data_IF_183974909149
#
_entry.id   IF_183974909149
#
_cell.length_a   1.000
_cell.length_b   1.000
_cell.length_c   1.000
_cell.angle_alpha   90.00
_cell.angle_beta   90.00
_cell.angle_gamma   90.00
#
_symmetry.space_group_name_H-M   'P 1'
#
loop_
_entity.id
_entity.type
_entity.pdbx_description
1 polymer ?
#
# COMPACT_ATOMS: atom_id res chain seq x y z
N UNK A 1 1.61 10.26 0.03
CA UNK A 1 0.76 9.41 1.87
C UNK A 1 0.05 10.83 2.14
N UNK A 2 0.92 12.03 2.19
CA UNK A 2 0.52 13.41 2.86
C UNK A 2 -0.70 13.99 1.15
N UNK A 3 -1.84 13.47 1.21
CA UNK A 3 -2.62 13.84 0.09
C UNK A 3 -3.87 14.93 0.54
N UNK A 4 -4.09 15.93 0.41
CA UNK A 4 -5.09 16.87 0.57
C UNK A 4 -6.65 16.63 0.42
N UNK A 5 -6.81 15.82 -0.49
CA UNK A 5 -8.04 15.37 -0.62
C UNK A 5 -8.61 14.30 0.53
N UNK A 6 -7.70 13.37 0.60
CA UNK A 6 -7.75 12.65 1.73
C UNK A 6 -8.03 13.03 3.50
N UNK A 7 -7.09 13.80 3.48
CA UNK A 7 -7.41 14.38 4.82
C UNK A 7 -8.57 14.81 4.71
N UNK A 8 -9.27 15.81 3.68
CA UNK A 8 -10.16 16.61 3.66
C UNK A 8 -11.23 15.65 3.62
N UNK A 9 -11.53 14.87 2.76
CA UNK A 9 -12.73 13.94 2.98
C UNK A 9 -12.47 13.20 5.20
N UNK A 10 -11.60 12.81 5.16
CA UNK A 10 -11.21 12.19 6.82
C UNK A 10 -12.03 13.40 7.77
N UNK A 11 -11.50 14.56 7.49
CA UNK A 11 -12.16 15.65 8.76
C UNK A 11 -13.75 15.94 7.98
N UNK A 12 -14.14 15.92 6.89
CA UNK A 12 -15.38 16.46 6.71
C UNK A 12 -16.20 15.47 6.85
N UNK A 13 -16.03 14.28 6.90
CA UNK A 13 -16.82 13.10 7.14
C UNK A 13 -17.01 12.91 9.18
N UNK A 14 -16.08 13.42 9.93
CA UNK A 14 -15.40 13.32 10.75
C UNK A 14 -15.11 12.26 11.35
N UNK A 15 -14.37 11.30 10.57
CA UNK A 15 -13.86 9.80 10.67
C UNK A 15 -13.02 9.94 11.72
N UNK A 16 -12.89 8.83 12.44
CA UNK A 16 -11.82 8.66 13.82
C UNK A 16 -10.79 7.96 13.29
N UNK A 17 -11.30 6.77 11.81
CA UNK A 17 -9.94 6.31 11.04
C UNK A 17 -10.57 5.93 9.45
N UNK A 18 -9.26 6.43 8.74
CA UNK A 18 -9.78 6.48 7.24
C UNK A 18 -8.54 5.64 6.87
N UNK A 19 -8.70 4.89 5.71
CA UNK A 19 -7.89 3.82 4.72
C UNK A 19 -8.20 4.25 3.18
N UNK A 20 -6.90 3.95 2.43
CA UNK A 20 -6.86 3.98 1.18
C UNK A 20 -6.82 2.45 0.64
N UNK A 21 -7.84 2.44 -0.35
CA UNK A 21 -7.86 1.12 -0.58
C UNK A 21 -7.31 0.63 -1.99
N UNK A 22 -7.13 -0.81 -2.73
CA UNK A 22 -7.18 -0.53 -3.98
C UNK A 22 -8.10 -1.63 -4.64
N UNK A 23 -8.38 -2.11 -6.05
CA UNK A 23 -8.69 -3.27 -6.55
C UNK A 23 -7.38 -4.09 -6.32
N UNK A 24 -7.84 -5.24 -6.23
CA UNK A 24 -7.01 -6.22 -6.11
C UNK A 24 -6.53 -6.88 -7.26
N UNK A 25 -5.41 -7.58 -8.01
CA UNK A 25 -5.29 -7.71 -8.85
C UNK A 25 -5.61 -9.03 -9.26
N UNK A 26 -6.00 -9.98 -7.89
CA UNK A 26 -6.07 -11.46 -8.13
C UNK A 26 -6.60 -11.86 -6.54
N UNK A 27 -7.41 -12.39 -6.36
CA UNK A 27 -7.96 -13.35 -5.41
C UNK A 27 -6.75 -13.87 -3.81
N UNK A 28 -5.74 -14.09 -4.77
CA UNK A 28 -4.51 -14.44 -3.39
C UNK A 28 -3.24 -13.04 -3.41
N UNK A 29 -3.69 -11.99 -3.86
CA UNK A 29 -2.73 -11.05 -3.57
C UNK A 29 -2.75 -10.35 -2.02
N UNK A 30 -1.49 -10.77 -2.15
CA UNK A 30 -0.60 -10.54 -0.36
C UNK A 30 -1.15 -8.96 -0.35
N UNK A 31 -2.30 -8.94 0.13
CA UNK A 31 -2.63 -7.38 0.94
C UNK A 31 -3.60 -7.95 1.67
N UNK A 32 -4.10 -6.95 3.15
CA UNK A 32 -5.40 -7.26 4.00
C UNK A 32 -6.35 -7.01 2.96
N UNK A 33 -7.58 -7.69 3.15
CA UNK A 33 -9.07 -7.66 2.93
C UNK A 33 -10.02 -6.76 3.43
N UNK A 34 -10.37 -5.66 2.66
CA UNK A 34 -11.42 -4.51 3.47
C UNK A 34 -12.64 -5.50 3.48
N UNK A 35 -13.58 -5.71 4.35
CA UNK A 35 -14.92 -6.45 4.69
C UNK A 35 -15.41 -5.51 5.68
N UNK A 36 -17.09 -5.86 5.47
CA UNK A 36 -17.71 -5.56 7.06
C UNK A 36 -18.42 -7.05 7.22
N UNK A 37 -17.88 -6.70 8.96
CA UNK A 37 -18.30 -7.63 9.70
C UNK A 37 -19.07 -6.92 11.12
N UNK A 38 -20.35 -7.77 10.85
CA UNK A 38 -21.26 -6.38 11.72
C UNK A 38 -21.50 -5.08 11.71
N UNK A 39 -21.34 -4.77 10.47
CA UNK A 39 -21.91 -3.27 9.79
C UNK A 39 -20.60 -2.52 10.11
N UNK A 40 -18.72 -3.23 10.72
CA UNK A 40 -18.12 -2.59 10.69
C UNK A 40 -16.84 -2.89 9.74
N UNK A 41 -16.12 -1.47 9.38
CA UNK A 41 -15.20 -2.14 8.53
C UNK A 41 -13.94 -2.57 8.80
N UNK A 42 -13.44 -3.64 8.68
CA UNK A 42 -12.38 -4.74 8.99
C UNK A 42 -11.14 -4.68 7.98
N UNK A 43 -10.59 -5.31 8.03
CA UNK A 43 -9.77 -5.61 7.64
C UNK A 43 -9.24 -7.12 8.07
N UNK A 44 -9.33 -7.99 7.13
CA UNK A 44 -8.86 -9.66 7.02
C UNK A 44 -8.05 -9.73 6.00
N UNK A 45 -6.39 -10.14 7.04
CA UNK A 45 -5.18 -10.51 7.13
C UNK A 45 -5.23 -11.48 5.27
N UNK A 46 -4.51 -11.42 4.20
CA UNK A 46 -4.50 -12.32 3.52
C UNK A 46 -4.06 -13.87 3.69
N UNK A 47 -3.39 -14.23 4.89
CA UNK A 47 -3.14 -15.29 5.34
C UNK A 47 -3.93 -16.03 6.35
N UNK A 48 -5.24 -14.84 7.28
CA UNK A 48 -6.28 -15.30 7.60
C UNK A 48 -7.51 -15.64 6.80
N UNK A 49 -7.38 -15.22 5.55
CA UNK A 49 -8.64 -15.35 4.43
C UNK A 49 -8.30 -16.71 3.88
N UNK A 50 -9.09 -18.10 4.43
CA UNK A 50 -9.43 -19.13 3.20
C UNK A 50 -9.23 -18.85 1.94
N UNK A 51 -8.62 -19.45 1.21
CA UNK A 51 -8.54 -19.72 -0.26
C UNK A 51 -9.93 -19.83 -0.84
N UNK A 52 -10.66 -20.91 -0.49
CA UNK A 52 -12.12 -20.86 -1.13
C UNK A 52 -12.94 -19.39 -0.74
N UNK A 53 -12.63 -18.66 0.34
CA UNK A 53 -13.80 -17.27 0.47
C UNK A 53 -12.68 -16.39 -0.15
N UNK A 54 -11.49 -16.18 -0.14
CA UNK A 54 -10.48 -15.34 -1.65
C UNK A 54 -11.21 -15.35 -2.77
N UNK A 55 -11.41 -16.61 -3.39
CA UNK A 55 -11.85 -16.73 -5.06
C UNK A 55 -13.54 -16.49 -4.98
N UNK A 56 -14.33 -16.04 -3.83
CA UNK A 56 -15.38 -15.94 -3.98
C UNK A 56 -15.90 -14.28 -4.75
N UNK A 57 -17.27 -15.04 -5.63
CA UNK A 57 -17.40 -14.00 -6.64
C UNK A 57 -18.87 -13.31 -6.28
N UNK A 58 -19.11 -12.25 -6.82
CA UNK A 58 -20.34 -11.39 -6.61
C UNK A 58 -20.85 -12.45 -8.11
N UNK A 59 -22.42 -12.07 -8.02
CA UNK A 59 -23.08 -11.99 -9.53
C UNK A 59 -22.72 -11.92 -10.49
N UNK A 60 -21.92 -10.37 -10.47
CA UNK A 60 -21.49 -9.40 -11.70
C UNK A 60 -19.87 -10.37 -12.01
N UNK A 61 -19.49 -11.40 -11.45
CA UNK A 61 -18.29 -11.99 -11.71
C UNK A 61 -17.12 -11.63 -10.59
N UNK A 62 -17.09 -10.08 -10.22
CA UNK A 62 -16.36 -9.19 -9.54
C UNK A 62 -15.83 -10.57 -8.11
N UNK A 63 -14.77 -10.04 -7.49
CA UNK A 63 -14.36 -10.27 -6.11
C UNK A 63 -15.37 -10.07 -4.88
N UNK A 64 -15.95 -10.95 -4.23
CA UNK A 64 -16.38 -10.44 -3.08
C UNK A 64 -15.28 -8.93 -2.03
N UNK A 65 -13.98 -10.18 -1.88
CA UNK A 65 -13.22 -9.23 -1.35
C UNK A 65 -11.88 -8.53 -1.91
N UNK A 66 -12.65 -7.79 -2.78
CA UNK A 66 -11.84 -6.80 -4.51
C UNK A 66 -11.16 -6.20 -3.74
N UNK A 67 -11.95 -5.57 -2.48
CA UNK A 67 -10.70 -3.91 -1.85
C UNK A 67 -9.89 -4.53 -1.45
N UNK A 68 -8.67 -4.14 -1.20
CA UNK A 68 -6.89 -4.49 -0.77
C UNK A 68 -6.42 -3.21 -0.15
N UNK A 69 -6.32 -3.57 1.34
CA UNK A 69 -5.33 -2.04 2.39
C UNK A 69 -4.13 -2.36 1.66
N UNK A 70 -3.51 -0.74 1.40
CA UNK A 70 -1.81 -0.90 1.54
C UNK A 70 -1.44 -0.30 2.01
N UNK A 71 -2.07 -0.66 3.55
CA UNK A 71 -1.43 0.00 4.98
C UNK A 71 -1.27 1.59 5.00
N UNK A 72 -1.98 2.45 4.51
CA UNK A 72 -2.40 3.91 4.40
C UNK A 72 -3.21 3.92 5.00
N UNK A 73 -3.28 4.55 6.23
CA UNK A 73 -4.44 4.94 7.48
C UNK A 73 -4.24 6.39 7.72
N UNK A 74 -4.73 6.74 8.02
CA UNK A 74 -5.14 8.13 8.93
C UNK A 74 -6.31 7.93 10.13
N UNK A 75 -5.90 9.04 11.05
CA UNK A 75 -6.12 8.13 12.57
C UNK A 75 -6.72 9.80 13.34
N UNK A 76 -7.31 10.10 13.80
CA UNK A 76 -8.05 10.81 14.45
C UNK A 76 -7.12 10.75 15.99
N UNK A 77 -6.33 12.10 16.15
CA UNK A 77 -5.81 11.68 17.77
C UNK A 77 -6.37 11.40 18.98
N UNK A 78 -7.72 12.20 19.01
CA UNK A 78 -8.42 11.84 19.52
C UNK A 78 -9.05 10.60 19.88
N UNK A 79 -8.99 9.63 18.52
CA UNK A 79 -9.21 8.31 18.74
C UNK A 79 -8.55 7.34 19.15
N UNK A 80 -7.31 8.05 19.06
CA UNK A 80 -5.77 7.23 19.17
C UNK A 80 -6.10 7.62 21.03
N UNK A 81 -5.93 8.68 21.66
CA UNK A 81 -6.29 8.98 23.39
C UNK A 81 -7.68 7.99 23.81
N UNK A 82 -8.66 8.00 22.95
CA UNK A 82 -9.60 7.14 23.38
C UNK A 82 -9.89 5.35 23.41
N UNK A 83 -9.18 4.91 22.67
CA UNK A 83 -8.33 3.66 22.48
C UNK A 83 -7.13 3.83 23.91
N UNK A 84 -6.13 4.21 24.34
CA UNK A 84 -5.92 3.87 25.30
C UNK A 84 -5.64 4.56 26.62
N UNK A 85 -7.51 4.68 27.00
CA UNK A 85 -7.97 5.43 27.79
C UNK A 85 -7.99 4.58 29.20
N UNK A 86 -8.24 3.66 28.63
CA UNK A 86 -8.46 2.45 29.60
C UNK A 86 -7.28 1.73 30.25
N UNK A 87 -6.00 2.40 29.97
CA UNK A 87 -4.66 1.73 30.97
C UNK A 87 -4.27 0.53 30.16
N UNK A 88 -4.79 0.10 29.52
CA UNK A 88 -4.78 -1.81 28.75
C UNK A 88 -4.48 -1.13 27.61
N UNK A 89 -3.62 -2.01 26.50
CA UNK A 89 -3.79 -2.28 25.21
C UNK A 89 -4.96 -2.82 24.13
N UNK A 90 -5.56 -1.67 23.94
CA UNK A 90 -6.68 -2.27 22.95
C UNK A 90 -6.87 -3.06 22.32
N UNK A 91 -5.80 -3.19 21.15
CA UNK A 91 -5.50 -3.92 19.99
C UNK A 91 -5.35 -5.32 20.18
N UNK A 92 -5.92 -6.17 19.57
CA UNK A 92 -5.75 -7.64 19.74
C UNK A 92 -4.16 -8.18 19.04
N UNK A 93 -4.14 -9.67 19.95
CA UNK A 93 -2.51 -10.29 19.37
C UNK A 93 -3.23 -11.12 18.57
N UNK A 94 -2.43 -11.13 17.30
CA UNK A 94 -2.10 -12.02 16.48
C UNK A 94 -0.85 -13.16 16.29
N UNK A 95 -1.08 -14.40 16.49
CA UNK A 95 -0.21 -15.35 16.83
C UNK A 95 0.33 -15.87 15.09
N UNK A 96 1.48 -15.86 14.99
CA UNK A 96 2.21 -16.31 13.85
C UNK A 96 3.14 -17.41 14.36
N UNK A 97 2.98 -18.57 14.20
CA UNK A 97 3.58 -19.86 14.07
C UNK A 97 4.65 -19.89 13.47
N UNK A 98 6.08 -19.74 13.82
CA UNK A 98 7.53 -19.51 12.65
C UNK A 98 7.98 -20.55 13.03
N UNK A 99 9.21 -20.98 11.63
CA UNK A 99 10.59 -21.16 11.92
C UNK A 99 11.62 -20.00 12.63
N UNK A 100 11.90 -19.85 13.53
CA UNK A 100 12.71 -18.78 14.25
C UNK A 100 14.04 -19.48 14.20
N UNK A 101 15.64 -19.01 13.63
CA UNK A 101 16.76 -18.89 13.80
C UNK A 101 16.87 -18.85 15.25
N UNK A 102 17.94 -19.75 15.72
CA UNK A 102 18.43 -19.05 17.17
C UNK A 102 19.84 -19.54 17.47
N UNK A 103 20.68 -19.54 18.13
CA UNK A 103 21.77 -20.11 18.50
C UNK A 103 21.55 -20.87 19.61
N UNK A 104 22.00 -21.58 19.36
CA UNK A 104 21.97 -23.12 20.85
C UNK A 104 22.69 -23.10 22.09
N UNK A 105 22.73 -23.24 22.95
CA UNK A 105 23.65 -23.55 23.97
C UNK A 105 25.00 -23.64 24.29
N UNK A 106 25.51 -24.13 23.14
CA UNK A 106 26.75 -24.44 22.58
C UNK A 106 27.40 -22.96 21.92
N UNK A 107 26.42 -22.19 21.50
CA UNK A 107 26.82 -20.82 21.05
C UNK A 107 26.42 -21.59 19.03
N UNK A 108 26.22 -22.13 18.57
CA UNK A 108 26.00 -22.69 17.01
C UNK A 108 24.71 -22.20 16.82
N UNK A 109 24.96 -21.71 15.47
CA UNK A 109 23.79 -21.19 14.49
C UNK A 109 22.68 -22.00 14.16
N UNK A 110 21.37 -22.23 14.31
CA UNK A 110 20.70 -23.35 14.14
C UNK A 110 19.58 -22.35 13.48
N UNK A 111 19.34 -23.39 12.56
CA UNK A 111 17.81 -23.59 11.58
C UNK A 111 16.97 -24.46 11.37
N UNK A 112 15.67 -23.88 12.15
CA UNK A 112 14.86 -24.80 12.51
C UNK A 112 14.07 -25.75 10.89
N UNK A 113 14.29 -26.88 10.84
CA UNK A 113 12.99 -27.94 10.08
C UNK A 113 11.76 -27.56 10.40
N UNK A 114 11.68 -27.34 11.59
CA UNK A 114 9.84 -27.15 12.39
C UNK A 114 9.84 -26.09 12.27
N UNK A 115 8.42 -24.99 12.92
CA UNK A 115 8.24 -24.35 13.48
C UNK A 115 8.51 -24.37 14.88
N UNK A 116 9.15 -23.12 15.65
CA UNK A 116 9.84 -23.47 16.83
C UNK A 116 9.15 -22.15 18.08
N UNK A 117 8.67 -21.31 17.40
CA UNK A 117 8.35 -20.04 18.51
C UNK A 117 6.69 -19.74 17.50
N UNK A 118 6.58 -18.93 18.11
CA UNK A 118 5.41 -17.79 18.18
C UNK A 118 5.74 -16.54 18.09
N UNK A 119 5.45 -15.82 16.84
CA UNK A 119 5.36 -14.60 16.64
C UNK A 119 4.36 -13.40 17.23
N UNK A 120 4.18 -12.61 18.34
CA UNK A 120 2.95 -12.04 18.49
C UNK A 120 2.70 -10.52 17.64
N UNK A 121 1.99 -10.04 17.34
CA UNK A 121 1.63 -9.32 16.06
C UNK A 121 0.83 -8.67 16.62
N UNK A 122 0.69 -7.35 16.42
CA UNK A 122 -0.60 -6.07 16.50
C UNK A 122 -0.69 -5.60 15.34
N UNK A 123 -1.84 -5.30 14.45
CA UNK A 123 -1.98 -4.42 13.35
C UNK A 123 -2.56 -3.66 13.54
N UNK A 124 -2.17 -1.95 13.00
CA UNK A 124 -2.88 -0.71 13.75
C UNK A 124 -4.40 -0.81 12.62
N UNK A 125 -4.57 -1.56 11.83
CA UNK A 125 -6.07 -1.96 11.11
C UNK A 125 -6.70 -2.53 12.13
N UNK A 126 -6.72 -3.17 13.17
CA UNK A 126 -7.45 -3.79 14.21
C UNK A 126 -8.63 -2.68 14.49
N UNK A 127 -8.03 -0.92 14.37
CA UNK A 127 -8.38 -0.18 15.12
C UNK A 127 -9.73 0.37 14.26
N UNK A 128 -9.95 -0.23 12.89
CA UNK A 128 -10.91 0.40 12.08
C UNK A 128 -12.42 -0.52 12.63
N UNK A 129 -12.56 -1.51 13.24
CA UNK A 129 -14.13 -1.94 13.59
C UNK A 129 -14.30 -1.56 15.23
N UNK A 130 -13.30 -0.71 15.64
CA UNK A 130 -13.93 0.26 17.19
C UNK A 130 -13.63 1.75 16.67
N UNK A 131 -13.83 2.15 15.43
CA UNK A 131 -14.26 3.48 14.89
C UNK A 131 -15.78 3.32 14.84
N UNK A 132 -16.07 4.98 15.23
CA UNK A 132 -17.78 4.92 15.31
C UNK A 132 -17.57 5.47 13.75
N UNK A 133 -16.78 6.15 13.04
CA UNK A 133 -17.07 6.40 11.64
C UNK A 133 -15.78 6.12 10.67
N UNK A 134 -16.04 5.41 9.56
CA UNK A 134 -14.67 5.14 8.79
C UNK A 134 -14.59 5.00 7.10
N UNK A 135 -13.75 6.15 6.86
CA UNK A 135 -13.84 6.13 5.04
C UNK A 135 -12.65 5.22 4.14
N UNK A 136 -12.93 4.71 3.34
CA UNK A 136 -12.52 3.57 2.67
C UNK A 136 -12.36 4.31 1.22
N UNK A 137 -11.14 5.00 1.16
CA UNK A 137 -10.82 5.82 -0.27
C UNK A 137 -10.38 4.75 -1.05
N UNK A 138 -11.20 4.55 -2.14
CA UNK A 138 -10.26 3.82 -3.44
C UNK A 138 -9.54 4.36 -4.14
N UNK A 139 -8.09 3.60 -4.58
CA UNK A 139 -7.03 4.50 -4.89
C UNK A 139 -6.67 3.54 -6.19
N UNK A 140 -6.34 4.30 -7.50
CA UNK A 140 -5.24 3.79 -8.58
C UNK A 140 -3.94 3.29 -8.08
N UNK A 141 -3.89 1.88 -7.95
CA UNK A 141 -2.73 0.86 -8.20
C UNK A 141 -1.54 1.90 -8.75
N UNK A 142 -1.49 2.17 -10.00
CA UNK A 142 -0.65 3.02 -10.60
C UNK A 142 -0.07 4.00 -9.89
N UNK A 143 -0.51 4.44 -9.83
CA UNK A 143 -0.61 6.02 -8.21
C UNK A 143 0.17 5.78 -7.03
N UNK A 144 -0.40 4.71 -6.32
CA UNK A 144 -0.37 4.69 -4.86
C UNK A 144 0.46 3.15 -4.36
N UNK A 145 0.06 2.32 -5.49
CA UNK A 145 0.95 1.30 -4.80
C UNK A 145 2.05 0.63 -5.64
N UNK A 146 3.30 0.42 -4.75
CA UNK A 146 4.27 -0.05 -5.80
C UNK A 146 4.90 -0.92 -4.59
N UNK A 147 5.15 -2.47 -3.78
CA UNK A 147 5.38 -2.81 -3.12
C UNK A 147 6.81 -3.18 -3.20
N UNK A 148 8.00 -3.63 -2.07
CA UNK A 148 8.78 -4.70 -2.33
C UNK A 148 8.31 -5.31 -1.48
N UNK A 149 8.17 -6.22 -1.52
CA UNK A 149 7.83 -7.87 -0.87
C UNK A 149 8.92 -9.38 -1.41
N UNK A 150 9.64 -9.09 -2.13
CA UNK A 150 10.15 -10.32 -2.84
C UNK A 150 11.62 -9.77 -3.65
N UNK A 151 12.84 -10.41 -3.49
CA UNK A 151 13.87 -10.49 -4.09
C UNK A 151 13.93 -10.15 -5.56
N UNK A 152 13.55 -11.07 -5.98
CA UNK A 152 12.95 -10.86 -7.86
C UNK A 152 11.72 -11.34 -8.04
N UNK A 153 10.97 -10.89 -8.96
CA UNK A 153 9.92 -11.40 -9.92
C UNK A 153 8.94 -10.37 -9.36
N UNK A 154 7.28 -10.07 -9.10
CA UNK A 154 6.53 -9.85 -9.11
C UNK A 154 6.75 -9.06 -7.64
N UNK A 155 6.48 -7.93 -6.99
CA UNK A 155 6.91 -6.51 -5.87
C UNK A 155 8.03 -6.54 -5.67
N UNK A 156 9.28 -7.25 -6.71
CA UNK A 156 10.54 -6.85 -6.07
C UNK A 156 11.10 -5.34 -6.53
N UNK A 157 12.20 -5.05 -5.85
CA UNK A 157 12.90 -3.78 -6.02
C UNK A 157 12.93 -2.89 -7.40
N UNK A 158 13.78 -4.00 -8.51
CA UNK A 158 13.42 -3.53 -10.13
C UNK A 158 11.91 -3.59 -9.99
N UNK A 159 10.88 -4.17 -9.85
CA UNK A 159 9.41 -3.99 -10.87
C UNK A 159 9.38 -2.60 -9.73
N UNK A 160 9.35 -2.34 -8.74
CA UNK A 160 8.93 -1.44 -8.02
C UNK A 160 9.65 0.01 -8.72
N UNK A 161 10.81 0.04 -9.11
CA UNK A 161 11.61 0.79 -9.40
C UNK A 161 10.58 1.36 -10.82
N UNK A 162 11.00 0.09 -11.40
CA UNK A 162 10.01 0.46 -13.28
C UNK A 162 9.14 0.88 -13.02
N UNK A 163 7.69 1.00 -11.70
CA UNK A 163 6.41 1.48 -11.54
C UNK A 163 6.67 3.08 -11.30
N UNK A 164 7.34 3.26 -10.48
CA UNK A 164 7.80 4.92 -10.29
C UNK A 164 8.41 5.25 -11.74
N UNK A 165 9.27 4.91 -12.60
CA UNK A 165 9.91 4.91 -13.60
C UNK A 165 8.23 5.40 -14.55
N UNK A 166 7.73 4.33 -14.76
CA UNK A 166 6.48 4.51 -15.94
C UNK A 166 5.44 5.53 -14.97
N UNK A 167 5.46 5.80 -14.02
CA UNK A 167 4.27 6.65 -13.39
C UNK A 167 4.94 8.35 -13.85
N UNK A 168 6.28 8.17 -13.71
CA UNK A 168 6.91 9.69 -13.81
C UNK A 168 6.39 10.09 -15.38
N UNK A 169 7.01 9.04 -16.24
CA UNK A 169 6.75 9.38 -17.48
C UNK A 169 5.17 9.81 -18.33
N UNK A 170 4.39 8.68 -17.46
CA UNK A 170 2.84 8.86 -17.63
C UNK A 170 1.91 10.27 -17.18
N UNK A 171 3.07 11.02 -16.03
CA UNK A 171 2.59 12.65 -15.98
C UNK A 171 3.02 13.49 -16.63
N UNK A 172 4.66 13.31 -16.99
CA UNK A 172 5.08 13.99 -17.95
C UNK A 172 4.57 13.90 -19.48
N UNK A 173 3.90 12.74 -20.17
CA UNK A 173 3.60 12.73 -20.89
C UNK A 173 1.90 13.50 -21.25
N UNK A 174 1.76 13.74 -20.27
CA UNK A 174 0.31 13.86 -20.15
C UNK A 174 0.31 15.68 -20.33
N UNK A 175 1.42 16.08 -19.50
CA UNK A 175 1.63 17.20 -19.76
C UNK A 175 2.42 17.99 -21.04
N UNK A 176 2.48 16.87 -22.02
CA UNK A 176 2.83 16.84 -23.58
C UNK A 176 4.54 16.85 -23.32
N UNK A 177 5.06 16.67 -22.17
CA UNK A 177 6.64 16.61 -22.82
C UNK A 177 7.04 15.38 -23.17
N UNK A 178 8.12 15.10 -23.93
CA UNK A 178 8.32 14.11 -24.67
C UNK A 178 9.34 12.99 -23.94
N UNK A 179 8.80 11.66 -23.69
CA UNK A 179 9.54 10.84 -22.89
C UNK A 179 10.35 9.93 -24.09
N UNK A 180 11.47 9.83 -24.25
CA UNK A 180 11.72 8.57 -25.10
C UNK A 180 11.22 7.09 -24.37
N UNK A 181 10.92 6.29 -26.09
CA UNK A 181 10.50 4.88 -25.54
C UNK A 181 11.41 4.20 -26.31
N UNK A 182 11.66 2.81 -25.25
CA UNK A 182 11.92 1.70 -25.99
C UNK A 182 11.19 1.00 -26.73
N UNK A 183 11.37 -0.06 -27.64
CA UNK A 183 10.99 -1.13 -28.39
C UNK A 183 9.53 -1.41 -27.77
N UNK A 184 9.73 -1.75 -26.93
CA UNK A 184 8.66 -2.81 -25.66
C UNK A 184 7.56 -1.51 -25.21
N UNK A 185 7.84 -0.15 -25.71
CA UNK A 185 6.93 0.87 -24.80
C UNK A 185 7.51 1.43 -23.67
N UNK A 186 8.31 0.80 -22.73
CA UNK A 186 8.98 1.51 -21.75
C UNK A 186 9.81 2.58 -21.83
N UNK A 187 9.63 3.22 -21.01
CA UNK A 187 10.47 5.11 -21.11
C UNK A 187 12.18 3.85 -21.06
N UNK A 188 12.58 5.09 -22.03
CA UNK A 188 14.52 4.44 -22.42
C UNK A 188 14.89 5.79 -21.51
N UNK A 189 14.66 5.76 -20.26
CA UNK A 189 15.11 6.87 -19.78
C UNK A 189 14.86 6.65 -17.82
N UNK A 190 15.65 7.11 -16.98
CA UNK A 190 15.35 7.17 -15.58
C UNK A 190 14.88 8.14 -14.99
N UNK A 191 13.47 7.95 -14.68
CA UNK A 191 12.85 9.41 -14.56
C UNK A 191 12.53 9.35 -12.92
N UNK A 192 12.46 10.80 -11.79
CA UNK A 192 12.58 10.36 -10.77
C UNK A 192 12.06 11.66 -10.09
N UNK A 193 10.54 12.22 -10.18
CA UNK A 193 9.65 13.78 -9.62
C UNK A 193 9.63 13.63 -8.21
N UNK A 194 10.50 14.47 -7.59
CA UNK A 194 10.22 15.01 -6.18
C UNK A 194 8.97 15.52 -5.95
N UNK A 195 8.14 15.50 -4.70
CA UNK A 195 7.15 15.96 -3.89
C UNK A 195 7.61 17.49 -3.95
N UNK A 196 8.13 18.17 -3.33
CA UNK A 196 8.91 19.13 -4.04
C UNK A 196 8.17 19.77 -5.42
N UNK A 197 8.43 18.56 -6.34
CA UNK A 197 8.16 19.16 -7.90
C UNK A 197 6.77 19.35 -8.39
N UNK A 198 6.10 18.17 -7.95
CA UNK A 198 4.93 18.04 -8.10
C UNK A 198 4.00 17.11 -7.33
N UNK A 199 3.14 17.24 -6.95
CA UNK A 199 2.36 16.14 -5.62
C UNK A 199 1.45 15.40 -6.71
N UNK A 200 0.63 16.13 -7.67
CA UNK A 200 -0.55 15.06 -8.67
C UNK A 200 0.46 15.63 -10.45
N UNK A 201 -0.04 15.11 -10.95
CA UNK A 201 0.27 15.11 -12.44
C UNK A 201 -0.38 16.55 -12.98
N UNK A 202 -1.03 17.37 -12.39
CA UNK A 202 -1.79 18.55 -12.82
C UNK A 202 -1.01 19.75 -12.39
N UNK A 203 -0.10 19.39 -11.48
CA UNK A 203 1.24 20.24 -11.14
C UNK A 203 2.33 20.55 -12.15
N UNK A 204 2.82 19.64 -13.04
CA UNK A 204 3.51 19.47 -13.97
C UNK A 204 2.99 20.57 -15.12
N UNK A 205 1.79 20.56 -15.11
CA UNK A 205 1.87 21.61 -16.51
C UNK A 205 2.39 23.36 -16.23
N UNK A 206 2.12 23.37 -14.73
CA UNK A 206 2.75 24.56 -14.85
C UNK A 206 4.41 24.99 -14.57
N UNK A 207 4.84 23.78 -14.88
CA UNK A 207 6.32 23.34 -14.54
C UNK A 207 7.32 22.81 -15.89
N UNK A 208 6.30 22.87 -16.68
CA UNK A 208 6.68 22.30 -18.02
C UNK A 208 8.19 22.89 -18.53
N UNK A 209 8.01 24.64 -18.54
CA UNK A 209 9.58 25.01 -18.52
C UNK A 209 11.02 24.68 -17.80
N UNK A 210 10.43 24.51 -16.68
CA UNK A 210 11.56 23.95 -15.92
C UNK A 210 12.05 22.12 -15.96
N UNK A 211 11.31 21.85 -17.03
CA UNK A 211 11.91 20.06 -17.14
C UNK A 211 12.96 20.55 -18.44
N UNK A 212 14.22 19.92 -18.04
CA UNK A 212 15.08 19.54 -18.90
C UNK A 212 14.48 18.45 -20.21
N UNK A 213 15.10 18.73 -21.51
CA UNK A 213 14.66 17.56 -22.57
C UNK A 213 15.69 16.83 -22.26
N UNK A 214 14.25 15.18 -22.65
CA UNK A 214 14.55 13.81 -21.96
C UNK A 214 14.99 13.59 -23.46
N UNK A 215 16.24 12.65 -22.88
CA UNK A 215 17.36 12.13 -23.74
C UNK A 215 17.71 10.32 -23.46
N UNK A 216 17.57 9.56 -24.39
CA UNK A 216 17.52 8.04 -24.17
C UNK A 216 18.25 7.39 -23.82
N UNK A 217 18.80 7.00 -22.74
CA UNK A 217 19.43 6.31 -21.63
C UNK A 217 19.99 7.61 -20.60
N UNK A 218 19.28 8.45 -20.37
CA UNK A 218 19.30 9.54 -19.35
C UNK A 218 18.80 9.38 -17.79
N UNK A 219 19.31 10.03 -17.33
CA UNK A 219 18.83 9.85 -15.80
C UNK A 219 18.18 11.49 -15.22
N UNK A 220 17.09 11.50 -14.82
CA UNK A 220 16.13 12.92 -14.77
C UNK A 220 15.55 12.90 -13.52
N UNK A 221 15.88 13.84 -12.34
CA UNK A 221 15.33 14.15 -11.42
C UNK A 221 14.84 15.57 -11.37
N UNK A 222 13.90 15.89 -10.88
CA UNK A 222 12.85 16.88 -11.02
C UNK A 222 12.69 16.88 -9.26
N UNK A 223 13.04 18.19 -9.24
CA UNK A 223 13.10 18.79 -7.42
C UNK A 223 12.58 20.38 -7.33
#
# INVERSE_FOLDING_TARGET
VLDPLFIGLHAMDGAEMSSKALLKAGPLEKVGNFCLVDGKVTVIEYSDLPDEQAHRKNADGRLVFELGSIGIHMISVSFIEKLNAGGGFALPFHKAIKKIPHIDAQGNAVNPDKPNGVKLETFVFDALPMAKQSIILETLRSEEFAPVKNATGVDSAEVTYQMMIDRAACWLEAAGVKVPRKADGRPDCILEIAPSFALFKEDIQGKISEIPPIRSGESVYLE
#
